data_IF_878651128444
#
_entry.id   IF_878651128444
#
_cell.length_a   1.000
_cell.length_b   1.000
_cell.length_c   1.000
_cell.angle_alpha   90.00
_cell.angle_beta   90.00
_cell.angle_gamma   90.00
#
_symmetry.space_group_name_H-M   'P 1'
#
loop_
_entity.id
_entity.type
_entity.pdbx_description
1 polymer ?
#
# COMPACT_ATOMS: atom_id res chain seq x y z
N UNK A 1 15.06 -23.22 -6.56
CA UNK A 1 15.13 -22.54 -5.34
C UNK A 1 14.33 -23.02 -4.46
N UNK A 2 13.98 -22.51 -3.45
CA UNK A 2 13.08 -22.85 -2.48
C UNK A 2 11.90 -22.00 -2.93
N UNK A 3 10.54 -22.44 -2.72
CA UNK A 3 9.45 -22.15 -3.32
C UNK A 3 8.20 -21.96 -1.98
N UNK A 4 7.96 -20.82 -1.81
CA UNK A 4 6.66 -20.87 -0.87
C UNK A 4 5.44 -20.58 -1.95
N UNK A 5 4.30 -21.78 -1.80
CA UNK A 5 3.19 -21.23 -2.25
C UNK A 5 2.06 -20.65 -1.32
N UNK A 6 2.11 -19.28 -1.46
CA UNK A 6 1.15 -18.64 -0.74
C UNK A 6 -0.15 -18.98 -1.58
N UNK A 7 -1.12 -19.14 -0.59
CA UNK A 7 -2.55 -20.08 -0.72
C UNK A 7 -3.98 -19.35 0.02
N UNK A 8 -5.01 -19.39 -0.37
CA UNK A 8 -6.07 -19.45 0.45
C UNK A 8 -7.03 -20.74 0.78
N UNK A 9 -5.91 -21.71 -0.13
CA UNK A 9 -6.32 -23.10 0.63
C UNK A 9 -5.83 -23.57 1.82
N UNK A 10 -5.92 -23.69 2.90
CA UNK A 10 -5.18 -24.61 4.36
C UNK A 10 -4.46 -25.45 4.65
N UNK A 11 -4.98 -26.17 3.34
CA UNK A 11 -4.38 -27.37 3.14
C UNK A 11 -2.91 -27.22 2.33
N UNK A 12 -3.05 -26.55 1.27
CA UNK A 12 -1.74 -25.95 0.66
C UNK A 12 -0.90 -25.57 1.24
N UNK A 13 -1.29 -24.06 1.71
CA UNK A 13 -1.00 -23.10 2.91
C UNK A 13 0.18 -24.42 3.92
N UNK A 14 -0.35 -25.14 4.33
CA UNK A 14 -0.06 -25.70 5.49
C UNK A 14 1.25 -26.42 4.97
N UNK A 15 1.12 -27.41 3.76
CA UNK A 15 2.36 -28.09 3.20
C UNK A 15 3.33 -27.06 3.05
N UNK A 16 2.87 -25.79 2.09
CA UNK A 16 4.16 -24.99 1.93
C UNK A 16 4.60 -24.29 3.44
N UNK A 17 4.19 -24.09 4.35
CA UNK A 17 4.65 -24.28 5.71
C UNK A 17 6.10 -25.05 6.19
N UNK A 18 4.79 -26.20 5.99
CA UNK A 18 6.14 -27.13 6.98
C UNK A 18 7.34 -27.28 6.11
N UNK A 19 7.62 -26.68 4.94
CA UNK A 19 8.72 -26.98 3.91
C UNK A 19 9.88 -26.15 4.72
N UNK A 20 9.37 -25.31 4.97
CA UNK A 20 10.19 -24.01 5.90
C UNK A 20 10.22 -24.18 7.69
N UNK A 21 8.83 -24.28 8.34
CA UNK A 21 9.16 -23.85 9.49
C UNK A 21 8.74 -25.50 10.45
N UNK A 22 8.95 -26.38 9.70
CA UNK A 22 9.32 -27.78 10.33
C UNK A 22 7.71 -28.70 10.22
N UNK A 23 7.89 -29.80 10.26
CA UNK A 23 6.97 -30.67 9.96
C UNK A 23 5.95 -30.68 11.23
N UNK A 24 4.76 -30.78 11.65
CA UNK A 24 3.65 -31.07 13.02
C UNK A 24 2.71 -29.65 12.76
N UNK A 25 1.77 -30.38 14.11
CA UNK A 25 0.39 -29.22 14.27
C UNK A 25 0.86 -27.81 14.74
N UNK A 26 2.25 -27.32 15.49
CA UNK A 26 2.57 -26.51 15.76
C UNK A 26 3.20 -25.45 14.78
N UNK A 27 3.54 -25.92 13.89
CA UNK A 27 3.54 -25.21 12.80
C UNK A 27 2.14 -24.46 11.93
N UNK A 28 1.23 -24.92 11.59
CA UNK A 28 -0.03 -24.45 11.33
C UNK A 28 -0.09 -23.92 12.53
N UNK A 29 -0.84 -24.01 13.78
CA UNK A 29 -1.09 -23.23 14.97
C UNK A 29 -0.34 -21.90 15.52
N UNK A 30 1.50 -21.74 14.87
CA UNK A 30 1.97 -20.55 15.09
C UNK A 30 1.64 -19.89 13.98
N UNK A 31 1.26 -20.57 12.88
CA UNK A 31 0.94 -19.63 11.48
C UNK A 31 -0.61 -19.07 12.17
N UNK A 32 -1.12 -20.03 12.58
CA UNK A 32 -3.07 -19.12 12.84
C UNK A 32 -2.55 -17.93 14.25
N UNK A 33 -1.85 -18.44 15.05
CA UNK A 33 -1.64 -17.27 15.95
C UNK A 33 -0.99 -15.80 15.48
N UNK A 34 0.06 -15.95 13.57
CA UNK A 34 0.32 -14.94 13.35
C UNK A 34 -0.54 -14.08 13.01
N UNK A 35 -1.73 -15.08 12.47
CA UNK A 35 -2.75 -14.15 11.50
C UNK A 35 -3.67 -13.40 12.64
N UNK A 36 -3.60 -13.96 14.10
CA UNK A 36 -4.79 -13.26 14.47
C UNK A 36 -4.55 -12.05 14.70
N UNK A 37 -3.11 -11.61 14.74
CA UNK A 37 -2.86 -10.32 15.05
C UNK A 37 -2.86 -9.16 14.07
N UNK A 38 -2.68 -9.39 12.60
CA UNK A 38 -2.82 -8.88 11.25
C UNK A 38 -4.39 -8.63 11.30
N UNK A 39 -4.97 -10.04 11.73
CA UNK A 39 -6.60 -9.77 11.74
C UNK A 39 -6.76 -8.26 12.72
N UNK A 40 -6.70 -8.34 13.87
CA UNK A 40 -6.87 -7.18 15.01
C UNK A 40 -6.49 -6.07 14.44
N UNK A 41 -5.08 -5.74 13.44
CA UNK A 41 -5.04 -4.59 13.19
C UNK A 41 -5.50 -4.35 11.80
N UNK A 42 -6.14 -5.44 10.83
CA UNK A 42 -7.30 -5.03 9.71
C UNK A 42 -8.49 -4.34 10.56
N UNK A 43 -9.19 -4.91 11.70
CA UNK A 43 -10.25 -4.00 12.06
C UNK A 43 -10.39 -3.22 12.82
N UNK A 44 -9.12 -3.15 13.34
CA UNK A 44 -8.75 -1.74 14.43
C UNK A 44 -8.52 -0.80 13.45
N UNK A 45 -7.21 -0.88 12.27
CA UNK A 45 -7.49 0.21 11.86
C UNK A 45 -8.46 0.35 10.77
N UNK A 46 -9.52 -0.61 10.21
CA UNK A 46 -10.24 -0.04 9.28
C UNK A 46 -11.44 0.97 10.33
N UNK A 47 -11.55 0.60 11.55
CA UNK A 47 -12.40 0.95 12.31
C UNK A 47 -12.51 2.71 12.62
N UNK A 48 -11.18 3.01 13.32
CA UNK A 48 -10.04 3.77 13.12
C UNK A 48 -9.98 4.88 11.91
N UNK A 49 -9.15 4.17 10.76
CA UNK A 49 -8.80 5.52 9.84
C UNK A 49 -10.35 5.59 8.87
N UNK A 50 -11.22 5.04 9.03
CA UNK A 50 -12.74 5.14 8.51
C UNK A 50 -13.54 6.23 9.33
N UNK A 51 -12.78 6.29 10.38
CA UNK A 51 -14.13 7.42 11.38
C UNK A 51 -12.94 8.69 11.78
N UNK A 52 -11.82 8.48 11.65
CA UNK A 52 -11.46 9.66 12.21
C UNK A 52 -10.23 10.67 11.07
N UNK A 53 -10.71 11.97 11.26
CA UNK A 53 -9.40 12.38 10.17
C UNK A 53 -8.28 12.61 11.01
N UNK A 54 -7.24 12.16 10.86
CA UNK A 54 -6.02 12.37 11.77
C UNK A 54 -5.10 13.83 11.09
N UNK A 55 -6.31 14.58 11.66
CA UNK A 55 -5.32 16.42 10.81
C UNK A 55 -4.32 16.97 11.87
N UNK A 56 -4.30 16.27 13.38
CA UNK A 56 -3.49 16.70 14.45
C UNK A 56 -2.60 15.61 14.89
N UNK A 57 -1.70 15.41 15.44
CA UNK A 57 -0.68 14.13 16.62
C UNK A 57 -1.69 14.41 17.44
N UNK A 58 -2.71 15.05 18.45
CA UNK A 58 -3.29 14.79 19.52
C UNK A 58 -4.51 13.78 19.49
N UNK A 59 -5.03 13.91 18.16
CA UNK A 59 -6.34 13.21 17.82
C UNK A 59 -6.12 11.80 18.28
N UNK A 60 -4.81 11.37 18.43
CA UNK A 60 -3.79 9.87 18.87
C UNK A 60 -4.58 9.81 20.17
N UNK A 61 -4.42 11.01 21.54
CA UNK A 61 -4.49 10.72 22.06
C UNK A 61 -5.86 11.22 23.18
N UNK A 62 -6.61 11.00 22.24
CA UNK A 62 -8.28 10.37 22.75
C UNK A 62 -7.98 9.28 23.68
N UNK A 63 -8.11 9.17 24.64
CA UNK A 63 -8.41 8.30 25.82
C UNK A 63 -9.05 7.07 25.15
N UNK A 64 -10.09 7.47 24.41
CA UNK A 64 -11.57 6.33 23.38
C UNK A 64 -10.54 5.57 22.81
N UNK A 65 -9.17 5.90 23.10
CA UNK A 65 -8.68 4.55 21.39
C UNK A 65 -7.03 4.01 21.89
N UNK A 66 -7.25 4.53 23.74
CA UNK A 66 -5.84 4.06 23.74
C UNK A 66 -5.17 2.83 23.77
N UNK A 67 -6.95 2.00 23.90
CA UNK A 67 -6.64 0.11 24.00
C UNK A 67 -6.68 0.18 22.59
N UNK A 68 -7.05 0.67 21.70
CA UNK A 68 -6.52 0.03 20.36
C UNK A 68 -4.96 0.50 19.72
N UNK A 69 -4.89 1.63 20.06
CA UNK A 69 -3.48 2.13 20.13
C UNK A 69 -2.20 0.90 20.59
N UNK A 70 -2.62 0.69 21.57
CA UNK A 70 -2.26 -0.82 22.24
C UNK A 70 -1.90 -1.80 21.19
N UNK A 71 -3.14 -2.59 21.06
CA UNK A 71 -3.40 -3.42 20.37
C UNK A 71 -2.29 -3.23 18.98
N UNK A 72 -2.32 -2.17 18.27
CA UNK A 72 -2.05 -1.90 16.98
C UNK A 72 -0.13 -2.06 17.25
N UNK A 73 0.32 -1.92 18.25
CA UNK A 73 1.96 -2.01 18.62
C UNK A 73 2.63 -1.33 17.64
N UNK A 74 2.15 0.19 17.76
CA UNK A 74 2.49 1.25 16.76
C UNK A 74 4.04 1.23 17.22
N UNK A 75 4.17 0.61 18.06
CA UNK A 75 6.02 0.70 18.63
C UNK A 75 7.11 -0.23 17.66
N UNK A 76 6.37 -1.22 17.60
CA UNK A 76 7.35 -2.12 16.47
C UNK A 76 7.35 -2.37 15.12
N UNK A 77 8.17 -2.79 14.62
CA UNK A 77 8.14 -2.42 12.95
C UNK A 77 7.56 -4.30 12.83
N UNK A 78 6.61 -4.15 11.30
CA UNK A 78 6.55 -5.84 10.91
C UNK A 78 7.38 -6.45 10.69
N UNK A 79 8.57 -6.70 10.33
CA UNK A 79 9.55 -7.44 10.84
C UNK A 79 9.73 -7.93 12.09
N UNK A 80 9.84 -7.43 13.36
CA UNK A 80 9.66 -7.41 14.28
C UNK A 80 8.45 -8.16 15.06
N UNK A 81 7.64 -7.96 14.54
CA UNK A 81 6.47 -8.79 14.86
C UNK A 81 6.35 -10.07 14.07
N UNK A 82 7.09 -10.45 12.88
CA UNK A 82 6.57 -11.19 12.31
C UNK A 82 7.66 -12.68 12.80
N UNK A 83 8.78 -11.87 13.54
CA UNK A 83 9.75 -12.96 14.18
C UNK A 83 8.98 -13.52 15.29
N UNK A 84 8.41 -12.56 15.90
CA UNK A 84 8.01 -13.75 17.27
C UNK A 84 7.18 -15.15 16.33
N UNK A 85 6.54 -15.27 14.98
CA UNK A 85 5.88 -16.53 14.63
C UNK A 85 6.76 -17.17 13.96
N UNK A 86 7.32 -16.73 12.97
CA UNK A 86 8.48 -17.19 12.43
C UNK A 86 9.97 -17.83 12.44
N UNK A 87 10.00 -18.87 12.17
CA UNK A 87 11.31 -19.38 12.71
C UNK A 87 12.22 -18.92 11.53
N UNK A 88 11.80 -19.35 10.89
CA UNK A 88 13.08 -19.44 9.13
C UNK A 88 13.13 -17.97 8.97
N UNK A 89 14.65 -17.56 8.47
CA UNK A 89 14.47 -16.47 7.55
C UNK A 89 13.66 -15.87 6.34
N UNK A 90 13.90 -16.87 5.76
CA UNK A 90 13.01 -17.26 4.81
C UNK A 90 11.10 -16.72 4.88
N UNK A 91 10.82 -17.66 5.63
CA UNK A 91 9.25 -16.81 6.30
C UNK A 91 9.30 -15.58 6.58
N UNK A 92 10.64 -14.89 7.52
CA UNK A 92 10.19 -13.85 7.91
C UNK A 92 10.08 -12.82 6.60
N UNK A 93 11.17 -12.81 5.64
CA UNK A 93 11.51 -12.11 4.51
C UNK A 93 9.84 -12.26 3.88
N UNK A 94 9.28 -13.22 3.61
CA UNK A 94 8.18 -13.52 2.62
C UNK A 94 6.96 -13.05 3.20
N UNK A 95 6.79 -13.41 4.45
CA UNK A 95 5.84 -12.09 5.24
C UNK A 95 5.94 -11.03 5.37
N UNK A 96 7.14 -10.37 4.96
CA UNK A 96 7.28 -8.76 5.43
C UNK A 96 7.56 -8.06 4.24
N UNK A 97 7.92 -8.54 3.15
CA UNK A 97 8.15 -7.94 1.69
C UNK A 97 7.10 -6.98 1.32
N UNK A 98 5.93 -7.65 1.35
CA UNK A 98 4.35 -6.87 1.60
C UNK A 98 4.46 -5.23 1.70
N UNK A 99 5.39 -4.71 3.01
CA UNK A 99 5.58 -3.80 3.58
C UNK A 99 5.99 -2.49 1.97
N UNK A 100 6.79 -3.30 1.10
CA UNK A 100 7.18 -2.56 -0.21
C UNK A 100 5.75 -2.15 -1.28
N UNK A 101 4.77 -3.58 -0.85
CA UNK A 101 3.68 -2.28 -1.50
C UNK A 101 3.02 -0.67 -1.08
N UNK A 102 3.50 -0.78 0.09
CA UNK A 102 3.63 0.88 0.34
C UNK A 102 4.52 1.39 0.79
N UNK A 103 5.61 1.20 -0.34
CA UNK A 103 6.66 1.61 -0.20
C UNK A 103 7.53 2.18 0.86
N UNK A 104 7.78 1.23 1.45
CA UNK A 104 8.50 1.01 3.36
C UNK A 104 9.49 -0.28 3.53
N UNK A 105 10.32 -0.33 4.09
CA UNK A 105 10.91 -0.95 4.34
C UNK A 105 10.66 -1.80 5.88
N UNK A 106 10.58 -2.86 5.68
CA UNK A 106 9.82 -3.80 6.51
C UNK A 106 10.42 -3.26 8.14
N UNK A 107 11.36 -3.00 7.82
CA UNK A 107 12.45 -3.10 9.27
C UNK A 107 12.07 -1.34 10.13
N UNK A 108 11.50 -0.39 9.06
CA UNK A 108 10.67 0.55 9.83
C UNK A 108 9.22 0.80 9.57
N UNK A 109 9.00 0.01 8.79
CA UNK A 109 7.07 0.20 8.37
C UNK A 109 6.74 -0.32 9.77
N UNK A 110 5.34 0.64 10.45
CA UNK A 110 4.64 -0.04 11.34
C UNK A 110 3.68 -1.23 11.83
N UNK A 111 3.67 -1.93 12.66
CA UNK A 111 3.15 -3.23 12.66
C UNK A 111 1.80 -3.27 12.30
N UNK A 112 0.54 -2.33 12.19
CA UNK A 112 -0.26 -2.66 11.77
C UNK A 112 -0.68 -2.93 10.10
N UNK A 113 0.70 -2.36 9.15
CA UNK A 113 1.00 -2.81 8.50
C UNK A 113 0.63 -4.14 7.57
N UNK A 114 0.85 -4.38 8.68
CA UNK A 114 0.93 -6.21 8.89
C UNK A 114 -0.38 -6.53 8.43
N UNK A 115 -1.33 -6.10 8.13
CA UNK A 115 -3.08 -5.97 8.31
C UNK A 115 -3.07 -6.79 6.27
N UNK A 116 -2.26 -6.42 5.73
CA UNK A 116 -2.00 -6.67 4.52
C UNK A 116 -1.87 -8.41 3.98
N UNK A 117 -0.94 -8.97 4.84
CA UNK A 117 -1.26 -10.42 5.23
C UNK A 117 -2.07 -11.33 5.16
N UNK A 118 -3.20 -10.31 6.14
CA UNK A 118 -4.78 -11.22 6.75
C UNK A 118 -5.04 -11.05 5.53
N UNK A 119 -5.28 -9.95 4.70
CA UNK A 119 -6.35 -9.52 3.87
C UNK A 119 -6.46 -10.25 2.56
N UNK A 120 -4.73 -10.94 2.37
CA UNK A 120 -5.14 -11.82 1.17
C UNK A 120 -4.76 -13.06 1.53
N UNK A 121 -4.61 -12.95 2.48
CA UNK A 121 -4.77 -14.64 3.17
C UNK A 121 -6.83 -15.38 3.37
N UNK A 122 -6.87 -14.00 3.56
CA UNK A 122 -7.90 -14.45 4.91
C UNK A 122 -9.62 -13.94 3.26
N UNK A 123 -9.33 -12.95 2.92
CA UNK A 123 -10.10 -12.17 1.80
C UNK A 123 -10.16 -13.11 0.27
N UNK A 124 -8.57 -13.06 0.08
CA UNK A 124 -8.19 -13.33 -0.86
C UNK A 124 -7.40 -12.45 -2.52
N UNK A 125 -7.29 -12.81 -2.99
CA UNK A 125 -6.36 -11.93 -4.20
C UNK A 125 -7.59 -12.45 -5.61
N UNK A 126 -7.92 -11.18 -6.13
CA UNK A 126 -9.26 -11.40 -7.13
C UNK A 126 -7.93 -10.80 -8.35
N UNK A 127 -8.64 -11.65 -9.88
CA UNK A 127 -7.82 -10.59 -10.85
C UNK A 127 -9.20 -10.64 -11.80
N UNK A 128 -9.63 -9.01 -11.99
CA UNK A 128 -10.44 -8.91 -12.80
C UNK A 128 -10.83 -9.47 -14.06
N UNK A 129 -11.67 -9.90 -14.66
CA UNK A 129 -11.58 -10.26 -16.02
C UNK A 129 -11.63 -9.39 -17.39
N UNK A 130 -10.58 -9.33 -18.08
CA UNK A 130 -9.89 -8.32 -18.57
C UNK A 130 -9.16 -7.47 -18.53
N UNK A 131 -8.26 -7.58 -17.34
CA UNK A 131 -7.43 -6.71 -16.30
C UNK A 131 -7.88 -5.19 -16.26
N UNK A 132 -6.85 -4.93 -15.16
CA UNK A 132 -7.32 -3.90 -14.28
C UNK A 132 -7.80 -2.73 -14.82
N UNK A 133 -7.67 -2.57 -15.99
CA UNK A 133 -7.74 -1.30 -16.67
C UNK A 133 -9.28 -1.59 -17.02
N UNK A 134 -10.28 -3.06 -16.99
CA UNK A 134 -11.37 -3.34 -16.74
C UNK A 134 -12.55 -2.33 -15.79
N UNK A 135 -12.18 -2.76 -14.87
CA UNK A 135 -12.34 -2.02 -13.53
C UNK A 135 -12.92 -0.87 -14.05
N UNK A 136 -11.55 0.48 -14.38
CA UNK A 136 -11.50 1.96 -14.43
C UNK A 136 -12.61 2.31 -15.59
N UNK A 137 -12.75 1.08 -16.58
CA UNK A 137 -13.77 1.85 -17.42
C UNK A 137 -14.88 1.17 -17.36
N UNK A 138 -15.29 0.44 -16.64
CA UNK A 138 -16.66 0.02 -15.63
C UNK A 138 -17.31 1.48 -14.77
N UNK A 139 -16.23 2.03 -14.42
CA UNK A 139 -16.44 2.94 -13.33
C UNK A 139 -16.72 4.40 -13.88
N UNK A 140 -16.01 4.41 -15.36
CA UNK A 140 -16.10 5.88 -16.38
C UNK A 140 -17.57 5.57 -16.73
N UNK A 141 -17.80 4.09 -17.71
CA UNK A 141 -19.27 3.81 -18.34
C UNK A 141 -19.80 4.11 -17.11
N UNK A 142 -20.44 3.90 -15.81
CA UNK A 142 -21.25 3.96 -14.81
C UNK A 142 -21.56 5.61 -14.61
N UNK A 143 -20.32 6.27 -14.59
CA UNK A 143 -20.53 7.78 -13.94
C UNK A 143 -21.03 8.21 -15.47
N UNK A 144 -21.14 8.28 -16.42
CA UNK A 144 -21.54 8.87 -17.37
C UNK A 144 -22.51 8.69 -17.91
N UNK A 145 -23.01 7.13 -17.42
CA UNK A 145 -24.49 6.97 -17.52
C UNK A 145 -25.32 8.13 -16.54
N UNK A 146 -24.95 8.29 -15.40
CA UNK A 146 -25.22 9.41 -14.49
C UNK A 146 -25.16 10.71 -14.62
N UNK A 147 -24.76 10.72 -16.02
CA UNK A 147 -24.31 12.04 -16.47
C UNK A 147 -23.03 12.98 -16.11
N UNK A 148 -22.26 12.24 -15.43
CA UNK A 148 -20.63 13.05 -15.51
C UNK A 148 -20.40 12.64 -16.96
N UNK A 149 -19.16 14.44 -16.98
CA UNK A 149 -18.39 14.44 -17.94
C UNK A 149 -17.16 14.16 -18.29
N UNK A 150 -16.59 13.74 -18.93
CA UNK A 150 -14.98 13.33 -18.81
C UNK A 150 -14.60 14.41 -19.72
N UNK A 151 -13.18 15.14 -19.37
CA UNK A 151 -12.73 16.33 -20.24
C UNK A 151 -11.25 15.80 -20.31
N UNK A 152 -10.79 15.02 -20.97
CA UNK A 152 -9.23 14.84 -20.92
C UNK A 152 -8.25 15.39 -21.81
N UNK A 153 -7.40 15.16 -22.11
CA UNK A 153 -6.01 16.67 -22.64
C UNK A 153 -6.62 17.66 -21.90
N UNK A 154 -6.91 17.93 -20.73
CA UNK A 154 -7.45 19.29 -20.60
C UNK A 154 -6.94 19.77 -19.10
N UNK A 155 -5.44 20.06 -18.77
CA UNK A 155 -4.73 20.29 -17.88
C UNK A 155 -5.12 21.29 -16.93
N UNK A 156 -5.23 20.61 -15.62
CA UNK A 156 -5.62 22.05 -14.21
C UNK A 156 -4.53 22.73 -14.52
N UNK A 157 -4.01 24.00 -14.26
CA UNK A 157 -3.30 25.30 -13.96
C UNK A 157 -3.45 25.33 -12.58
N UNK A 158 -4.69 25.78 -12.08
CA UNK A 158 -5.46 26.24 -10.98
C UNK A 158 -6.49 25.76 -10.98
N UNK A 159 -7.01 25.53 -9.38
CA UNK A 159 -8.12 25.84 -8.60
C UNK A 159 -8.35 27.16 -8.20
N UNK A 160 -9.31 27.77 -8.36
CA UNK A 160 -9.66 29.47 -8.51
C UNK A 160 -10.26 29.49 -7.39
N UNK A 161 -9.99 30.10 -6.45
CA UNK A 161 -10.68 30.50 -4.67
C UNK A 161 -10.64 31.69 -4.80
N UNK A 162 -11.84 32.40 -3.61
CA UNK A 162 -12.16 33.50 -3.06
C UNK A 162 -11.28 34.00 -2.39
N UNK A 163 -10.98 34.94 -1.71
CA UNK A 163 -10.80 35.92 -0.63
C UNK A 163 -10.81 35.78 0.25
N UNK A 164 -11.88 34.58 0.63
CA UNK A 164 -12.21 34.04 1.49
C UNK A 164 -11.56 32.84 1.68
N UNK A 165 -10.59 32.02 0.59
CA UNK A 165 -10.70 31.03 0.55
C UNK A 165 -11.58 29.69 0.11
N UNK A 166 -12.68 30.04 -0.62
CA UNK A 166 -13.73 29.06 -0.85
C UNK A 166 -13.49 28.96 -2.39
N UNK A 167 -13.36 27.52 -2.71
CA UNK A 167 -13.27 26.84 -4.27
C UNK A 167 -14.38 27.79 -5.13
N UNK A 168 -14.27 28.15 -6.20
CA UNK A 168 -15.33 28.39 -7.06
C UNK A 168 -14.98 28.02 -8.50
N UNK A 169 -14.10 26.84 -9.07
CA UNK A 169 -13.67 26.36 -9.90
C UNK A 169 -12.60 25.91 -10.33
N UNK A 170 -12.00 25.94 -11.68
CA UNK A 170 -10.79 25.36 -11.89
C UNK A 170 -10.65 26.02 -13.45
N UNK A 171 -9.07 26.70 -13.62
CA UNK A 171 -8.62 27.33 -14.14
C UNK A 171 -8.05 26.12 -15.36
N UNK A 172 -8.41 25.84 -16.72
CA UNK A 172 -7.50 24.82 -17.33
C UNK A 172 -6.04 25.86 -18.07
N UNK A 173 -5.14 24.97 -18.29
CA UNK A 173 -3.66 25.52 -19.09
C UNK A 173 -4.23 26.54 -20.45
N UNK A 174 -5.23 26.55 -21.22
CA UNK A 174 -5.65 27.48 -22.26
C UNK A 174 -6.04 28.59 -21.82
N UNK A 175 -6.26 28.51 -20.44
CA UNK A 175 -6.77 30.59 -19.67
C UNK A 175 -8.17 29.88 -19.26
N UNK A 176 -8.97 29.04 -20.13
CA UNK A 176 -10.35 28.61 -19.69
C UNK A 176 -10.85 29.14 -18.25
N UNK A 177 -11.83 28.95 -17.62
CA UNK A 177 -12.49 29.14 -16.20
C UNK A 177 -13.90 28.32 -16.55
N UNK A 178 -13.62 27.34 -15.68
CA UNK A 178 -14.80 26.13 -15.50
C UNK A 178 -15.23 26.42 -13.61
N UNK A 179 -16.53 27.22 -13.93
CA UNK A 179 -17.15 27.38 -12.57
C UNK A 179 -17.67 26.49 -11.84
N UNK A 180 -17.61 26.15 -10.77
CA UNK A 180 -18.28 25.21 -9.75
C UNK A 180 -18.32 25.68 -8.63
N UNK A 181 -19.93 25.07 -7.74
CA UNK A 181 -19.88 25.20 -6.37
C UNK A 181 -19.28 24.26 -5.54
N UNK A 182 -18.54 23.16 -6.02
CA UNK A 182 -17.37 22.26 -5.09
C UNK A 182 -16.70 21.85 -6.53
N UNK A 183 -15.32 21.96 -5.93
CA UNK A 183 -14.40 21.20 -6.25
C UNK A 183 -13.47 20.10 -5.44
N UNK A 184 -13.57 18.61 -6.14
CA UNK A 184 -13.22 17.46 -5.48
C UNK A 184 -11.42 17.68 -6.35
N UNK A 185 -10.36 17.50 -5.54
CA UNK A 185 -9.05 17.50 -6.19
C UNK A 185 -8.74 16.03 -5.67
N UNK A 186 -8.24 15.15 -7.16
CA UNK A 186 -7.63 14.10 -6.74
C UNK A 186 -6.44 13.97 -7.22
N UNK A 187 -6.04 14.62 -7.55
CA UNK A 187 -4.35 15.11 -7.70
C UNK A 187 -3.40 14.28 -6.25
N UNK A 188 -2.17 14.49 -6.97
CA UNK A 188 -1.57 14.37 -5.71
C UNK A 188 -1.45 15.16 -4.07
N UNK A 189 -1.39 15.30 -3.08
CA UNK A 189 -1.50 16.25 -2.15
C UNK A 189 -0.68 17.14 -2.13
N UNK A 190 0.51 17.07 -2.52
CA UNK A 190 1.90 17.92 -2.41
C UNK A 190 1.91 18.70 -3.61
N UNK A 191 1.67 17.69 -4.86
CA UNK A 191 1.49 18.41 -5.78
C UNK A 191 0.32 19.71 -6.10
N UNK A 192 -0.96 19.57 -5.34
CA UNK A 192 -2.05 20.27 -5.38
C UNK A 192 -1.85 21.09 -4.26
N UNK A 193 -1.17 21.67 -3.25
CA UNK A 193 -0.60 22.27 -2.61
C UNK A 193 0.56 23.43 -3.00
N UNK A 194 1.08 23.01 -3.77
CA UNK A 194 2.03 23.73 -4.13
C UNK A 194 2.28 24.20 -5.57
N UNK A 195 1.17 23.45 -6.35
CA UNK A 195 1.11 23.94 -7.80
C UNK A 195 -0.05 24.46 -8.02
N UNK A 196 -1.44 23.92 -8.11
CA UNK A 196 -3.11 23.87 -7.93
C UNK A 196 -3.36 24.89 -7.34
N UNK A 197 -3.02 25.57 -5.36
CA UNK A 197 -3.55 26.38 -4.62
C UNK A 197 -2.61 27.01 -4.26
N UNK A 198 -3.09 28.29 -3.98
CA UNK A 198 -2.38 29.73 -3.37
C UNK A 198 -1.31 29.44 -2.37
N UNK A 199 0.39 28.99 -2.45
CA UNK A 199 0.82 28.82 -1.97
C UNK A 199 0.96 29.39 -0.06
N UNK A 200 0.89 28.34 0.53
CA UNK A 200 1.31 28.72 2.12
C UNK A 200 2.03 27.95 2.74
N UNK A 201 2.63 28.84 3.84
CA UNK A 201 3.12 27.99 4.70
C UNK A 201 3.16 26.22 4.88
N UNK A 202 2.11 26.26 5.06
CA UNK A 202 1.33 24.67 4.82
C UNK A 202 2.07 24.07 3.92
N UNK A 203 1.84 24.41 2.74
CA UNK A 203 2.13 23.92 1.20
C UNK A 203 3.72 23.41 1.21
N UNK A 204 4.52 24.53 1.84
CA UNK A 204 6.26 24.34 1.97
C UNK A 204 6.45 23.64 2.83
N UNK A 205 5.79 23.15 4.40
CA UNK A 205 6.23 22.16 4.76
C UNK A 205 6.25 21.03 4.22
N UNK A 206 5.01 20.53 3.51
CA UNK A 206 4.67 19.39 3.10
C UNK A 206 5.45 19.28 1.89
N UNK A 207 6.14 20.08 1.41
CA UNK A 207 7.18 19.25 0.48
C UNK A 207 8.10 19.06 0.67
N UNK A 208 8.24 19.14 2.19
CA UNK A 208 10.06 18.61 2.82
C UNK A 208 9.70 17.01 3.29
N UNK A 209 8.33 17.01 3.43
CA UNK A 209 7.89 15.38 4.12
C UNK A 209 9.06 14.30 3.26
N UNK A 210 9.11 13.32 3.59
CA UNK A 210 9.86 12.29 3.11
C UNK A 210 8.46 11.49 2.38
N UNK A 211 8.89 11.02 0.75
CA UNK A 211 8.11 9.93 -0.10
C UNK A 211 8.29 9.18 0.19
N UNK A 212 7.19 8.22 -0.38
CA UNK A 212 7.59 6.45 -0.56
C UNK A 212 8.54 6.11 -1.64
N UNK A 213 9.26 4.87 -1.79
CA UNK A 213 9.65 4.28 -2.76
C UNK A 213 8.95 4.42 -4.21
N UNK A 214 9.61 4.72 -4.95
CA UNK A 214 9.40 4.34 -6.40
C UNK A 214 9.34 2.90 -7.04
N UNK A 215 8.74 2.71 -7.98
CA UNK A 215 9.42 1.40 -8.72
C UNK A 215 10.14 2.11 -10.21
N UNK A 216 10.85 0.94 -10.67
CA UNK A 216 11.14 0.47 -12.34
C UNK A 216 10.13 -0.31 -12.57
N UNK A 217 9.74 -0.16 -13.56
CA UNK A 217 8.81 -1.60 -14.39
C UNK A 217 9.40 -1.59 -15.62
N UNK A 218 9.45 -2.73 -15.66
CA UNK A 218 9.86 -3.34 -17.15
C UNK A 218 8.41 -4.23 -17.93
N UNK A 219 8.02 -3.73 -19.29
CA UNK A 219 7.12 -4.75 -19.64
C UNK A 219 7.78 -5.33 -20.62
N UNK A 220 7.55 -6.81 -20.67
CA UNK A 220 8.46 -7.65 -21.71
C UNK A 220 7.32 -8.77 -22.25
N UNK A 221 7.28 -8.86 -23.13
CA UNK A 221 6.68 -10.02 -24.35
C UNK A 221 7.59 -10.69 -24.89
N UNK A 222 6.92 -12.58 -24.10
CA UNK A 222 7.84 -13.26 -24.68
C UNK A 222 6.82 -14.41 -25.43
N UNK A 223 8.12 -15.19 -26.22
CA UNK A 223 6.81 -16.22 -27.22
C UNK A 223 6.93 -17.20 -26.48
N UNK A 224 7.24 -17.64 -25.26
CA UNK A 224 7.05 -19.12 -24.74
C UNK A 224 6.61 -18.66 -23.35
N UNK A 225 5.69 -19.59 -22.94
CA UNK A 225 4.86 -19.32 -21.32
C UNK A 225 5.88 -20.53 -20.87
N UNK A 226 6.24 -19.70 -19.55
CA UNK A 226 6.99 -20.06 -19.08
C UNK A 226 6.27 -20.70 -17.20
N UNK A 227 5.72 -22.56 -17.50
CA UNK A 227 4.86 -22.69 -16.27
C UNK A 227 5.26 -22.83 -14.74
N UNK A 228 5.92 -22.38 -14.71
CA UNK A 228 6.71 -22.24 -12.99
C UNK A 228 6.23 -21.02 -12.80
N UNK A 229 5.62 -20.18 -13.64
CA UNK A 229 5.47 -18.55 -12.95
C UNK A 229 3.93 -18.54 -12.72
N UNK A 230 3.37 -18.15 -11.47
CA UNK A 230 1.89 -17.77 -11.41
C UNK A 230 1.60 -16.73 -12.41
N UNK A 231 0.25 -15.98 -11.82
CA UNK A 231 -0.19 -14.73 -12.18
C UNK A 231 0.94 -13.75 -11.10
N UNK A 232 1.18 -13.85 -9.55
CA UNK A 232 2.16 -13.27 -9.08
C UNK A 232 3.16 -13.50 -8.44
N UNK A 233 4.60 -13.33 -8.78
CA UNK A 233 5.48 -14.11 -8.34
C UNK A 233 6.40 -13.14 -7.53
N UNK A 234 6.81 -13.33 -6.61
CA UNK A 234 8.11 -12.38 -5.91
C UNK A 234 9.52 -13.46 -5.57
N UNK A 235 10.18 -12.42 -6.01
CA UNK A 235 11.64 -13.31 -6.02
C UNK A 235 12.17 -12.56 -5.01
N UNK A 236 12.46 -12.86 -3.59
CA UNK A 236 13.47 -12.46 -2.46
C UNK A 236 14.87 -12.19 -2.85
N UNK A 237 15.76 -11.11 -2.53
CA UNK A 237 17.01 -11.11 -2.73
C UNK A 237 17.26 -12.43 -1.44
N UNK A 238 18.87 -12.56 -1.72
CA UNK A 238 19.64 -13.16 -0.40
C UNK A 238 20.20 -12.11 0.55
N UNK A 239 20.08 -10.96 0.38
CA UNK A 239 20.77 -9.69 0.72
C UNK A 239 19.10 -8.63 1.03
N UNK A 240 18.78 -9.33 1.43
CA UNK A 240 17.16 -8.58 1.77
C UNK A 240 17.48 -7.61 2.43
N UNK A 241 17.92 -7.51 3.81
CA UNK A 241 18.16 -5.51 4.75
C UNK A 241 18.66 -5.27 4.01
N UNK A 242 19.91 -5.48 3.13
CA UNK A 242 21.02 -4.30 2.43
C UNK A 242 20.32 -3.80 1.48
N UNK A 243 19.49 -4.42 0.62
CA UNK A 243 18.76 -4.04 -0.31
C UNK A 243 17.50 -2.80 -0.06
N UNK A 244 17.14 -3.12 0.83
CA UNK A 244 15.69 -2.20 1.79
C UNK A 244 16.51 -0.89 1.81
N UNK A 245 18.26 -1.30 3.18
CA UNK A 245 18.86 -0.34 3.37
C UNK A 245 19.66 0.51 2.32
N UNK A 246 19.69 0.00 0.95
CA UNK A 246 20.00 0.71 -0.27
C UNK A 246 19.21 1.23 -0.55
N UNK A 247 17.80 0.77 -0.69
CA UNK A 247 16.37 2.25 -1.08
C UNK A 247 15.82 2.81 -0.09
N UNK A 248 16.11 3.02 0.81
CA UNK A 248 15.85 3.54 1.74
C UNK A 248 16.37 4.46 2.55
N UNK A 249 17.82 4.22 2.79
CA UNK A 249 18.45 5.13 3.30
C UNK A 249 19.55 6.02 2.23
N UNK A 250 20.36 4.98 1.39
CA UNK A 250 20.91 5.47 0.57
C UNK A 250 20.87 5.68 -0.85
N UNK A 251 19.50 5.78 -1.26
CA UNK A 251 18.39 6.23 -2.22
C UNK A 251 19.10 5.76 -3.27
N UNK A 252 19.81 4.49 -3.29
CA UNK A 252 20.45 3.68 -4.42
C UNK A 252 19.50 2.59 -4.75
N UNK A 253 19.67 2.39 -6.61
CA UNK A 253 19.48 0.76 -6.64
C UNK A 253 20.17 -0.20 -6.04
N UNK A 254 19.34 -1.39 -5.46
CA UNK A 254 19.85 -2.15 -4.69
C UNK A 254 20.31 -3.07 -5.73
N UNK A 255 22.17 -3.43 -5.11
CA UNK A 255 23.07 -5.18 -5.95
C UNK A 255 22.38 -5.99 -6.34
N UNK A 256 21.36 -6.53 -5.47
CA UNK A 256 20.67 -7.29 -5.65
C UNK A 256 19.22 -7.34 -5.20
N UNK A 257 18.22 -7.23 -5.99
CA UNK A 257 16.89 -6.44 -6.04
C UNK A 257 16.52 -7.82 -5.67
N UNK A 258 14.80 -7.45 -4.88
CA UNK A 258 14.19 -8.33 -4.83
C UNK A 258 12.90 -7.75 -5.97
N UNK A 259 12.31 -8.60 -6.53
CA UNK A 259 11.43 -8.41 -7.74
C UNK A 259 10.40 -8.81 -8.15
N UNK A 260 9.40 -8.41 -8.49
CA UNK A 260 8.09 -8.70 -8.91
C UNK A 260 7.60 -9.09 -10.87
N UNK A 261 7.40 -10.25 -10.77
CA UNK A 261 6.91 -10.94 -12.12
C UNK A 261 5.42 -10.81 -11.91
#
# INVERSE_FOLDING_TARGET
>A
GLKFEHSCDLSKLQRSLEQFEGDGEDTLLRFLDFMKEPHVHYQRSRDLALRTDFQNWYDFFNIKHIPTILKLHLHNSVHTRACKYFKSDYMRKAFTFQTMYMGMSPYDGLAPYNLLQYTEIAEGIWYPKGGFNKVLQCLENLAIKYGAKFNYNSDIEEIVVDDKGVAKGIKLGNGDVVNSDTVICNADLVYAYNNLLPKTKYAKKLGKEKLTSSSIPFYWSMKQIVPQLKIHNIFLSEQFKASFDQIFEDHMLPDEPSFYV
#
